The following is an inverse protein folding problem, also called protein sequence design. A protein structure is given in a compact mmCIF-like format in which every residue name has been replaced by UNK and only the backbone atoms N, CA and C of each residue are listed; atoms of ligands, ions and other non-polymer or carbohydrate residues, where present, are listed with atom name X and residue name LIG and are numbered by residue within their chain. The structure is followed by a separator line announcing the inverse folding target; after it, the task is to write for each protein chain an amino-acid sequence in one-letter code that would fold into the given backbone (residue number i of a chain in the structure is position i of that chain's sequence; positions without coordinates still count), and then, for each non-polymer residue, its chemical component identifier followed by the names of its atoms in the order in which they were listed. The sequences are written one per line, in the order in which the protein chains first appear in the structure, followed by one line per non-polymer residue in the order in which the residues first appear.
data_IF_122521754717
#
_entry.id   IF_122521754717
#
_cell.length_a   1.000
_cell.length_b   1.000
_cell.length_c   1.000
_cell.angle_alpha   90.00
_cell.angle_beta   90.00
_cell.angle_gamma   90.00
#
_symmetry.space_group_name_H-M   'P 1'
#
loop_
_entity.id
_entity.type
_entity.pdbx_description
1 polymer ?
#
# COMPACT_ATOMS: atom_id res chain seq x y z
N UNK A 1 23.18 9.97 -11.32
CA UNK A 1 22.47 11.33 -12.48
C UNK A 1 21.43 10.58 -11.91
N UNK A 2 20.26 9.61 -12.26
CA UNK A 2 18.92 9.51 -11.88
C UNK A 2 18.30 9.58 -10.70
N UNK A 3 18.89 9.62 -9.64
CA UNK A 3 18.22 10.10 -8.22
C UNK A 3 17.92 11.67 -8.56
N UNK A 4 18.86 12.76 -9.27
CA UNK A 4 18.67 14.03 -8.83
C UNK A 4 17.96 14.27 -10.07
N UNK A 5 17.13 13.42 -11.70
CA UNK A 5 16.21 13.87 -12.32
C UNK A 5 15.14 12.97 -11.89
N UNK A 6 14.79 12.00 -10.96
CA UNK A 6 13.39 11.79 -10.17
C UNK A 6 13.74 12.71 -9.39
N UNK A 7 14.91 13.17 -8.92
CA UNK A 7 14.00 14.71 -7.34
C UNK A 7 13.82 15.72 -7.77
N UNK A 8 14.22 16.01 -9.13
CA UNK A 8 13.97 17.58 -9.53
C UNK A 8 12.39 17.33 -10.37
N UNK A 9 11.84 16.09 -10.78
CA UNK A 9 10.65 15.71 -11.36
C UNK A 9 9.57 15.96 -10.23
N UNK A 10 9.99 15.27 -8.83
CA UNK A 10 8.97 15.20 -7.62
C UNK A 10 8.87 16.83 -7.16
N UNK A 11 10.42 17.84 -6.95
CA UNK A 11 10.36 18.68 -6.28
C UNK A 11 9.55 19.63 -7.29
N UNK A 12 9.20 19.49 -8.79
CA UNK A 12 8.29 19.88 -9.57
C UNK A 12 6.52 20.01 -9.54
N UNK A 13 6.57 18.96 -8.62
CA UNK A 13 4.91 18.58 -8.84
C UNK A 13 4.09 18.99 -7.39
N UNK A 14 4.12 20.32 -7.31
CA UNK A 14 3.83 21.45 -6.71
C UNK A 14 2.32 20.85 -6.06
N UNK A 15 1.48 20.19 -7.14
CA UNK A 15 -0.33 20.03 -7.39
C UNK A 15 -0.17 19.62 -6.06
N UNK A 16 0.94 17.88 -5.91
CA UNK A 16 0.34 16.88 -4.68
C UNK A 16 0.41 18.11 -3.02
N UNK A 17 0.47 19.24 -2.97
CA UNK A 17 0.34 19.96 -1.98
C UNK A 17 -0.84 20.01 -1.63
N UNK A 18 -1.81 20.67 -1.96
CA UNK A 18 -3.35 20.68 -1.61
C UNK A 18 -3.98 19.23 -1.44
N UNK A 19 -3.00 18.12 -1.80
CA UNK A 19 -2.95 16.81 -1.68
C UNK A 19 -3.00 15.95 -0.12
N UNK A 20 -1.74 16.19 -0.59
CA UNK A 20 -1.36 16.25 0.87
C UNK A 20 -1.55 16.76 1.80
N UNK A 21 -2.02 18.32 2.11
CA UNK A 21 -2.36 18.98 3.23
C UNK A 21 -3.68 18.05 3.60
N UNK A 22 -4.69 18.07 2.56
CA UNK A 22 -5.93 17.72 2.92
C UNK A 22 -5.42 16.22 3.85
N UNK A 23 -5.24 15.00 2.87
CA UNK A 23 -4.80 14.10 3.38
C UNK A 23 -4.07 13.52 5.07
N UNK A 24 -3.21 14.66 5.12
CA UNK A 24 -3.05 15.00 6.53
C UNK A 24 -3.26 15.04 7.75
N UNK A 25 -4.85 16.33 7.10
CA UNK A 25 -5.65 16.62 7.65
C UNK A 25 -6.66 15.52 8.49
N UNK A 26 -6.51 14.63 7.58
CA UNK A 26 -7.94 13.32 7.53
C UNK A 26 -7.12 12.48 8.53
N UNK A 27 -5.76 12.04 8.25
CA UNK A 27 -5.15 11.00 8.94
C UNK A 27 -5.18 11.68 10.73
N UNK A 28 -4.23 12.69 10.33
CA UNK A 28 -3.94 13.29 12.08
C UNK A 28 -5.31 13.78 12.78
N UNK A 29 -6.64 14.03 12.19
CA UNK A 29 -7.75 14.46 12.65
C UNK A 29 -8.86 13.52 12.74
N UNK A 30 -8.43 11.93 11.90
CA UNK A 30 -8.80 10.68 12.57
C UNK A 30 -8.03 10.05 13.89
N UNK A 31 -6.78 10.20 14.15
CA UNK A 31 -5.94 9.52 15.20
C UNK A 31 -6.33 10.35 16.40
N UNK A 32 -6.59 12.25 16.05
CA UNK A 32 -6.88 13.16 17.13
C UNK A 32 -8.89 12.84 17.80
N UNK A 33 -9.31 12.50 16.71
CA UNK A 33 -11.06 12.48 17.36
C UNK A 33 -10.99 10.85 18.11
N UNK A 34 -10.27 10.18 17.98
CA UNK A 34 -10.24 8.92 19.07
C UNK A 34 -9.36 9.44 20.30
N UNK A 35 -8.84 10.67 20.13
CA UNK A 35 -8.17 10.83 21.42
C UNK A 35 -7.26 9.96 22.12
N UNK A 36 -6.98 9.79 23.42
CA UNK A 36 -5.90 8.81 24.14
C UNK A 36 -6.11 7.56 23.37
N UNK A 37 -6.98 7.01 23.39
CA UNK A 37 -6.25 5.50 22.40
C UNK A 37 -6.21 5.94 20.99
N UNK A 38 -6.86 6.95 20.03
CA UNK A 38 -6.01 7.01 18.95
C UNK A 38 -4.51 7.72 18.66
N UNK A 39 -3.53 8.17 19.68
CA UNK A 39 -2.46 8.59 19.79
C UNK A 39 -2.14 6.60 20.02
N UNK A 40 -2.28 5.63 21.11
CA UNK A 40 -1.89 4.79 21.27
C UNK A 40 -2.03 3.99 20.29
N UNK A 41 -3.28 3.84 19.62
CA UNK A 41 -3.39 3.15 18.02
C UNK A 41 -2.37 4.20 16.84
N UNK A 42 -2.03 5.27 16.80
CA UNK A 42 -1.32 5.44 16.04
C UNK A 42 0.60 5.19 16.24
N UNK A 43 1.06 5.42 17.30
CA UNK A 43 1.79 4.89 18.05
C UNK A 43 2.16 2.81 17.84
N UNK A 44 1.54 2.34 18.18
CA UNK A 44 1.72 0.94 17.71
C UNK A 44 1.15 0.58 16.31
N UNK A 45 1.17 1.41 15.26
CA UNK A 45 1.04 1.63 13.96
C UNK A 45 1.99 2.19 13.04
N UNK A 46 2.53 2.80 13.64
CA UNK A 46 3.86 3.04 13.37
C UNK A 46 4.96 2.18 13.36
N UNK A 47 4.74 1.22 14.53
CA UNK A 47 6.15 0.28 14.66
C UNK A 47 6.75 0.69 15.85
N UNK A 48 6.73 1.52 17.06
CA UNK A 48 7.89 2.10 17.93
C UNK A 48 7.87 0.51 19.23
N UNK A 49 6.79 -0.39 19.11
CA UNK A 49 7.06 -1.33 19.63
C UNK A 49 8.34 -2.47 19.42
N UNK A 50 8.49 -2.46 17.91
CA UNK A 50 9.10 -3.44 16.93
C UNK A 50 10.71 -2.80 16.89
N UNK A 51 10.89 -1.69 17.73
CA UNK A 51 12.32 -0.66 17.66
C UNK A 51 12.23 -0.33 15.64
N UNK A 52 11.72 -0.36 14.56
CA UNK A 52 11.44 0.04 13.19
C UNK A 52 10.35 0.08 13.03
N UNK A 53 9.85 0.47 11.70
CA UNK A 53 8.72 1.31 11.12
C UNK A 53 7.82 -0.40 10.39
N UNK A 54 6.96 -0.14 10.86
CA UNK A 54 6.23 -1.73 11.00
C UNK A 54 5.51 -1.19 9.27
N UNK A 55 5.43 0.00 8.21
CA UNK A 55 5.29 -0.08 7.13
C UNK A 55 5.97 -0.83 6.35
N UNK A 56 7.36 -0.89 6.08
CA UNK A 56 8.28 -1.51 5.38
C UNK A 56 8.14 -3.31 5.80
N UNK A 57 7.90 -3.66 6.97
CA UNK A 57 8.07 -4.75 7.34
C UNK A 57 6.51 -5.58 6.47
N UNK A 58 5.33 -5.17 6.69
CA UNK A 58 4.32 -5.12 6.26
C UNK A 58 4.65 -5.37 4.32
N UNK A 59 5.27 -4.44 4.12
CA UNK A 59 5.34 -4.17 2.11
C UNK A 59 5.60 -5.92 1.81
N UNK A 60 6.74 -6.33 2.52
CA UNK A 60 7.27 -7.53 2.38
C UNK A 60 6.64 -8.42 1.90
N UNK A 61 5.57 -8.57 2.17
CA UNK A 61 4.44 -9.70 2.14
C UNK A 61 3.68 -9.31 1.20
N UNK A 62 3.31 -8.37 0.40
CA UNK A 62 2.33 -7.77 -0.78
C UNK A 62 3.78 -8.07 -1.78
N UNK A 63 5.29 -7.90 -1.85
CA UNK A 63 5.76 -7.99 -2.74
C UNK A 63 6.02 -9.12 -3.12
N UNK A 64 6.16 -10.41 -2.04
CA UNK A 64 6.44 -11.18 -2.34
C UNK A 64 5.40 -12.50 -2.79
N UNK A 65 4.30 -11.98 -2.16
CA UNK A 65 2.45 -12.33 -2.70
C UNK A 65 2.96 -12.34 -3.96
N UNK A 66 2.41 -11.11 -4.77
CA UNK A 66 2.57 -10.86 -5.77
C UNK A 66 3.53 -11.12 -6.72
N UNK A 67 5.10 -11.67 -6.28
CA UNK A 67 5.55 -12.18 -7.38
C UNK A 67 5.39 -13.82 -7.52
N UNK A 68 4.75 -14.31 -6.05
CA UNK A 68 4.65 -15.64 -6.69
C UNK A 68 3.35 -15.97 -7.07
N UNK A 69 2.65 -14.96 -7.35
CA UNK A 69 1.21 -15.07 -8.21
C UNK A 69 1.25 -15.24 -9.53
N UNK A 70 2.50 -14.38 -9.84
CA UNK A 70 2.98 -14.34 -11.26
C UNK A 70 3.60 -15.41 -11.64
N UNK A 71 4.77 -16.34 -10.64
CA UNK A 71 5.46 -17.37 -11.07
C UNK A 71 4.28 -18.46 -11.26
N UNK A 72 3.44 -18.36 -10.41
CA UNK A 72 2.14 -19.74 -10.48
C UNK A 72 1.22 -19.41 -11.58
N UNK A 73 1.15 -18.07 -12.64
CA UNK A 73 0.59 -18.01 -13.48
C UNK A 73 1.82 -18.68 -14.81
N UNK A 74 3.05 -18.14 -14.53
CA UNK A 74 3.98 -18.98 -15.40
C UNK A 74 3.85 -20.62 -15.77
N UNK A 75 3.65 -20.66 -14.64
CA UNK A 75 3.47 -22.30 -14.19
C UNK A 75 2.32 -22.48 -14.89
N UNK A 76 1.41 -22.33 -14.68
CA UNK A 76 -0.06 -22.48 -15.29
C UNK A 76 0.29 -22.73 -17.06
N UNK A 77 1.00 -21.91 -17.80
CA UNK A 77 0.79 -21.91 -19.15
C UNK A 77 1.87 -22.76 -19.46
N UNK A 78 2.65 -23.39 -18.84
CA UNK A 78 3.48 -24.79 -19.27
C UNK A 78 2.83 -25.68 -18.87
N UNK A 79 2.02 -25.81 -17.43
CA UNK A 79 1.67 -27.73 -17.31
C UNK A 79 -0.07 -27.83 -17.00
N UNK A 80 -0.73 -26.34 -17.38
CA UNK A 80 -2.45 -26.74 -17.89
C UNK A 80 -2.88 -26.90 -16.51
N UNK A 81 -2.35 -27.06 -15.44
CA UNK A 81 -3.15 -27.54 -13.97
C UNK A 81 -3.70 -26.56 -13.39
N UNK A 82 -5.28 -26.58 -13.19
CA UNK A 82 -5.64 -25.56 -12.64
C UNK A 82 -5.46 -25.11 -10.94
N UNK A 83 -4.70 -25.94 -10.26
CA UNK A 83 -4.32 -26.01 -8.87
C UNK A 83 -3.21 -24.50 -9.03
N UNK A 84 -2.81 -24.07 -10.23
CA UNK A 84 -1.63 -23.22 -10.14
C UNK A 84 -2.35 -21.67 -10.50
N UNK A 85 -3.55 -21.79 -10.78
CA UNK A 85 -4.28 -20.87 -11.06
C UNK A 85 -4.82 -20.68 -9.28
N UNK A 86 -5.54 -21.50 -8.62
CA UNK A 86 -5.59 -21.08 -7.44
C UNK A 86 -4.96 -20.96 -6.54
N UNK A 87 -3.73 -21.31 -6.65
CA UNK A 87 -2.34 -20.32 -5.85
C UNK A 87 -1.70 -19.24 -5.82
N UNK A 88 -2.36 -19.02 -7.07
CA UNK A 88 -1.87 -17.28 -8.09
C UNK A 88 -3.09 -16.39 -7.27
N UNK A 89 -4.37 -17.07 -7.20
CA UNK A 89 -5.43 -16.25 -6.56
C UNK A 89 -5.64 -15.99 -5.35
N UNK A 90 -5.13 -17.05 -4.51
CA UNK A 90 -4.63 -17.07 -3.37
C UNK A 90 -4.10 -16.33 -3.04
N UNK A 91 -2.60 -16.27 -2.80
CA UNK A 91 -1.38 -15.51 -3.08
C UNK A 91 -2.16 -13.88 -3.47
N UNK A 92 -2.58 -13.70 -4.66
CA UNK A 92 -3.22 -12.48 -5.12
C UNK A 92 -3.72 -11.77 -3.90
N UNK A 93 -4.77 -12.55 -3.06
CA UNK A 93 -5.65 -12.22 -2.31
C UNK A 93 -4.82 -11.56 -0.84
N UNK A 94 -3.90 -12.59 -0.47
CA UNK A 94 -3.15 -12.33 0.85
C UNK A 94 -2.23 -11.07 0.62
N UNK A 95 -1.70 -10.55 -0.34
CA UNK A 95 -1.32 -9.51 -1.08
C UNK A 95 -1.99 -8.19 -0.87
N UNK A 96 -3.48 -8.33 -1.43
CA UNK A 96 -4.13 -7.24 -1.34
C UNK A 96 -4.54 -6.81 0.47
N UNK A 97 -4.92 -8.03 1.13
CA UNK A 97 -5.13 -7.89 2.38
C UNK A 97 -4.14 -7.30 3.38
N UNK A 98 -2.48 -7.65 2.87
CA UNK A 98 -1.11 -7.37 3.45
C UNK A 98 -1.12 -5.70 2.77
N UNK A 99 -1.20 -5.19 1.72
CA UNK A 99 -1.35 -3.96 1.03
C UNK A 99 -2.25 -2.58 2.10
N UNK A 100 -3.77 -3.11 1.94
CA UNK A 100 -4.20 -2.38 2.99
C UNK A 100 -3.61 -2.12 3.92
N UNK A 101 -3.20 -3.05 5.10
CA UNK A 101 -2.18 -2.96 6.07
C UNK A 101 -1.51 -2.26 5.91
N UNK A 102 -0.55 -2.33 4.92
CA UNK A 102 0.81 -1.22 4.40
C UNK A 102 0.36 0.02 4.01
N UNK A 103 -0.79 0.25 3.95
CA UNK A 103 -1.76 1.45 2.91
C UNK A 103 -1.74 2.24 4.23
N UNK A 104 -2.40 1.89 5.22
CA UNK A 104 -2.84 2.13 6.92
C UNK A 104 -1.50 2.42 7.79
N UNK A 105 -0.41 1.81 7.36
CA UNK A 105 0.80 2.13 8.25
C UNK A 105 1.72 3.41 7.58
N UNK A 106 1.54 2.90 6.33
CA UNK A 106 2.56 4.29 5.36
C UNK A 106 1.45 5.46 5.42
N UNK A 107 0.61 5.95 5.29
CA UNK A 107 0.10 6.90 5.59
C UNK A 107 -0.09 7.68 6.93
N UNK A 108 -0.09 6.57 7.73
CA UNK A 108 0.71 6.94 9.39
C UNK A 108 1.79 7.38 9.44
N UNK A 109 3.07 7.04 9.32
CA UNK A 109 3.81 7.10 8.77
C UNK A 109 4.00 8.53 8.18
N UNK A 110 3.77 8.51 6.66
CA UNK A 110 3.35 9.64 5.97
C UNK A 110 3.05 11.14 6.69
N UNK A 111 2.37 10.58 7.83
CA UNK A 111 1.56 11.74 8.51
C UNK A 111 2.00 12.87 9.07
N UNK A 112 3.44 12.52 9.25
CA UNK A 112 4.55 13.87 9.86
C UNK A 112 5.87 14.28 9.16
N UNK A 113 5.44 13.95 8.23
CA UNK A 113 6.88 14.20 7.13
C UNK A 113 6.49 15.63 6.37
N UNK A 114 7.64 16.02 6.15
CA UNK A 114 7.61 17.77 5.85
C UNK A 114 8.38 17.81 4.22
N UNK A 115 8.12 18.66 3.84
CA UNK A 115 9.01 19.29 2.41
C UNK A 115 8.91 17.99 1.48
N UNK A 116 10.08 17.53 0.82
CA UNK A 116 10.11 16.55 -0.05
C UNK A 116 9.81 14.98 0.19
N UNK A 117 9.78 14.80 1.28
CA UNK A 117 9.90 13.41 1.83
C UNK A 117 8.22 13.14 1.73
N UNK A 118 7.60 14.46 2.17
CA UNK A 118 6.28 14.43 2.21
C UNK A 118 5.29 14.40 0.58
N UNK A 119 6.11 15.17 -0.40
CA UNK A 119 5.95 15.03 -1.87
C UNK A 119 5.97 13.73 -2.52
N UNK A 120 7.02 13.09 -2.30
CA UNK A 120 7.83 11.71 -2.50
C UNK A 120 6.87 10.60 -2.17
N UNK A 121 6.38 10.72 -0.41
CA UNK A 121 5.23 9.68 0.17
C UNK A 121 4.04 9.73 -0.43
N UNK A 122 3.39 10.77 -0.46
CA UNK A 122 2.22 11.24 -1.27
C UNK A 122 1.75 10.65 -2.61
N UNK A 123 3.27 11.21 -3.44
CA UNK A 123 2.89 10.07 -4.17
C UNK A 123 2.90 8.78 -4.52
N UNK A 124 4.01 8.47 -3.90
CA UNK A 124 3.96 6.76 -3.81
C UNK A 124 2.93 5.89 -3.43
N UNK A 125 2.55 6.88 -2.04
CA UNK A 125 0.82 5.97 -1.27
C UNK A 125 -0.08 6.32 -2.04
N UNK A 126 -0.42 7.93 -3.17
CA UNK A 126 -1.50 7.41 -4.05
C UNK A 126 -1.18 6.54 -5.35
N UNK A 127 0.41 6.03 -5.77
CA UNK A 127 0.03 5.22 -7.05
C UNK A 127 -0.50 4.08 -6.22
N UNK A 128 -0.08 3.54 -5.17
CA UNK A 128 0.00 2.01 -4.58
C UNK A 128 -1.63 1.49 -4.09
N UNK A 129 -2.23 2.97 -3.92
CA UNK A 129 -3.88 3.10 -3.12
C UNK A 129 -4.59 2.65 -4.86
N UNK A 130 -4.27 3.43 -5.53
CA UNK A 130 -4.73 3.29 -7.15
C UNK A 130 -4.29 1.61 -7.14
N UNK A 131 -3.37 0.98 -7.23
CA UNK A 131 -2.99 -0.43 -7.35
C UNK A 131 -3.98 -1.27 -6.64
N UNK A 132 -4.33 -0.97 -5.32
CA UNK A 132 -5.03 -1.59 -4.52
C UNK A 132 -6.68 -1.75 -4.76
N UNK A 133 -6.80 -0.18 -5.38
CA UNK A 133 -8.10 -0.29 -5.76
C UNK A 133 -8.53 -1.49 -7.14
N UNK A 134 -7.76 -0.81 -8.04
CA UNK A 134 -7.59 -1.93 -9.23
C UNK A 134 -7.71 -3.05 -8.90
N UNK A 135 -6.35 -4.33 -7.83
CA UNK A 135 -7.14 -5.25 -7.09
C UNK A 135 -7.98 -5.44 -6.41
N UNK A 136 -8.64 -4.81 -5.76
CA UNK A 136 -10.25 -4.30 -4.96
C UNK A 136 -11.53 -5.06 -5.78
N UNK A 137 -11.47 -4.35 -7.38
CA UNK A 137 -12.14 -4.08 -8.25
C UNK A 137 -12.24 -5.20 -9.04
N UNK A 138 -11.02 -5.73 -9.46
CA UNK A 138 -11.22 -7.16 -9.85
C UNK A 138 -11.11 -8.21 -8.67
N UNK A 139 -10.75 -8.49 -7.53
CA UNK A 139 -11.37 -9.45 -7.24
C UNK A 139 -13.20 -9.07 -6.71
N UNK A 140 -13.25 -8.27 -6.71
CA UNK A 140 -15.27 -7.69 -6.47
C UNK A 140 -16.03 -8.51 -7.75
N UNK A 141 -15.30 -8.09 -9.21
CA UNK A 141 -15.43 -8.91 -10.46
C UNK A 141 -15.48 -10.30 -10.38
N UNK A 142 -14.49 -10.72 -9.73
CA UNK A 142 -14.21 -11.92 -9.37
C UNK A 142 -15.28 -12.84 -9.21
N UNK A 143 -15.53 -12.55 -7.61
CA UNK A 143 -16.50 -12.98 -6.91
C UNK A 143 -17.72 -12.97 -7.20
N UNK A 144 -18.42 -11.75 -7.87
CA UNK A 144 -19.80 -11.54 -8.68
C UNK A 144 -19.46 -12.44 -9.76
N UNK A 145 -18.64 -12.63 -10.95
CA UNK A 145 -18.60 -13.13 -11.94
C UNK A 145 -18.56 -14.88 -12.02
N UNK A 146 -17.76 -15.57 -10.64
CA UNK A 146 -17.28 -16.75 -10.82
C UNK A 146 -18.28 -17.50 -9.71
N UNK A 147 -19.21 -16.99 -8.96
CA UNK A 147 -20.13 -17.74 -8.60
C UNK A 147 -21.47 -18.08 -9.37
N UNK A 148 -21.37 -17.91 -10.31
CA UNK A 148 -22.71 -18.81 -11.37
C UNK A 148 -21.76 -19.45 -12.43
#
# INVERSE_FOLDING_TARGET
MLNHVVNRFIDRQRWLEPVADFLQKVVGGAYKLLGKPGHDLKTFVHGTWLGHPLHPVITDIPLGAWTLAVIFDIIYLFRGTHGWISAADVTIFVGLLAALGAAVTGYTDWNETVDRERRVGIAHGLLNTVVIVIYLVSLIIWLVTCWC
#
